data_IF_966625809986
#
_entry.id   IF_966625809986
#
_cell.length_a   1.000
_cell.length_b   1.000
_cell.length_c   1.000
_cell.angle_alpha   90.00
_cell.angle_beta   90.00
_cell.angle_gamma   90.00
#
_symmetry.space_group_name_H-M   'P 1'
#
loop_
_entity.id
_entity.type
_entity.pdbx_description
1 polymer ?
#
# COMPACT_ATOMS: atom_id res chain seq x y z
N UNK A 1 23.04 -4.78 0.97
CA UNK A 1 22.97 -6.46 0.93
C UNK A 1 21.46 -7.12 1.79
N UNK A 2 21.54 -6.95 2.56
CA UNK A 2 20.08 -7.57 2.89
C UNK A 2 18.99 -6.47 2.27
N UNK A 3 18.69 -5.73 2.05
CA UNK A 3 17.41 -5.30 1.26
C UNK A 3 17.54 -5.48 -0.15
N UNK A 4 18.47 -5.82 -0.79
CA UNK A 4 18.51 -6.55 -2.01
C UNK A 4 18.28 -7.79 -1.80
N UNK A 5 18.87 -8.33 -1.08
CA UNK A 5 18.41 -10.13 -1.14
C UNK A 5 16.75 -10.22 -0.83
N UNK A 6 16.02 -9.45 -0.10
CA UNK A 6 14.53 -9.00 0.55
C UNK A 6 13.94 -8.86 -1.24
N UNK A 7 14.47 -8.74 -2.21
CA UNK A 7 13.92 -8.41 -3.17
C UNK A 7 13.98 -8.54 -4.19
N UNK A 8 15.15 -9.55 -4.30
CA UNK A 8 15.54 -10.69 -4.88
C UNK A 8 14.84 -12.01 -4.54
N UNK A 9 14.50 -12.42 -3.67
CA UNK A 9 14.05 -13.23 -3.04
C UNK A 9 12.48 -13.26 -3.22
N UNK A 10 11.87 -11.94 -2.79
CA UNK A 10 10.60 -11.61 -3.10
C UNK A 10 10.06 -11.63 -4.56
N UNK A 11 11.10 -10.52 -5.35
CA UNK A 11 10.43 -10.68 -7.01
C UNK A 11 10.81 -12.52 -7.28
N UNK A 12 11.37 -13.08 -7.10
CA UNK A 12 11.71 -14.26 -7.87
C UNK A 12 10.84 -15.25 -7.08
N UNK A 13 10.22 -14.43 -6.03
CA UNK A 13 8.88 -15.63 -5.73
C UNK A 13 7.16 -15.30 -6.33
N UNK A 14 7.45 -13.75 -6.42
CA UNK A 14 6.40 -13.28 -6.76
C UNK A 14 6.02 -13.75 -8.77
N UNK A 15 7.02 -14.23 -9.44
CA UNK A 15 7.18 -14.68 -10.53
C UNK A 15 6.61 -16.26 -10.35
N UNK A 16 6.75 -16.74 -9.99
CA UNK A 16 5.75 -18.37 -10.02
C UNK A 16 4.32 -18.11 -10.46
N UNK A 17 4.00 -19.10 -11.65
CA UNK A 17 2.93 -18.73 -12.37
C UNK A 17 1.95 -17.64 -12.47
N UNK A 18 3.06 -16.37 -12.60
CA UNK A 18 2.37 -14.84 -13.11
C UNK A 18 1.73 -14.70 -14.23
N UNK A 19 2.13 -15.69 -15.32
CA UNK A 19 1.27 -15.55 -16.50
C UNK A 19 -0.18 -16.31 -16.43
N UNK A 20 -0.25 -16.93 -15.13
CA UNK A 20 -1.80 -17.62 -15.04
C UNK A 20 -2.59 -16.88 -14.43
N UNK A 21 -3.59 -16.62 -14.51
CA UNK A 21 -4.11 -17.41 -16.02
C UNK A 21 -4.20 -16.45 -17.43
N UNK A 22 -4.05 -16.74 -18.29
CA UNK A 22 -3.83 -15.77 -19.21
C UNK A 22 -5.28 -15.05 -20.18
N UNK A 23 -5.45 -14.43 -19.32
CA UNK A 23 -6.33 -13.70 -19.49
C UNK A 23 -6.65 -13.01 -18.17
N UNK A 24 -7.46 -11.64 -18.75
CA UNK A 24 -7.58 -9.94 -17.44
C UNK A 24 -8.31 -11.06 -16.45
N UNK A 25 -8.09 -10.84 -15.60
CA UNK A 25 -8.82 -10.79 -13.96
C UNK A 25 -9.49 -9.39 -13.32
N UNK A 26 -10.20 -9.12 -12.54
CA UNK A 26 -11.01 -7.93 -12.44
C UNK A 26 -10.45 -6.68 -13.34
N UNK A 27 -10.09 -5.46 -12.39
CA UNK A 27 -9.92 -4.37 -13.39
C UNK A 27 -8.37 -3.97 -14.32
N UNK A 28 -8.02 -5.62 -14.48
CA UNK A 28 -7.24 -5.36 -16.00
C UNK A 28 -7.70 -5.49 -17.20
N UNK A 29 -9.08 -5.44 -16.83
CA UNK A 29 -10.08 -5.37 -18.01
C UNK A 29 -9.93 -3.65 -18.37
N UNK A 30 -9.79 -2.48 -17.13
CA UNK A 30 -9.95 -1.45 -17.45
C UNK A 30 -8.34 -0.69 -17.82
N UNK A 31 -7.34 -1.09 -16.83
CA UNK A 31 -6.24 -1.04 -17.33
C UNK A 31 -4.75 -1.35 -17.90
N UNK A 32 -4.99 -2.76 -18.26
CA UNK A 32 -4.47 -2.91 -19.61
C UNK A 32 -4.49 -2.49 -20.73
N UNK A 33 -6.16 -2.62 -21.61
CA UNK A 33 -6.30 -1.23 -22.63
C UNK A 33 -5.88 0.10 -22.58
N UNK A 34 -5.73 0.69 -21.33
CA UNK A 34 -5.52 2.08 -21.34
C UNK A 34 -4.17 2.07 -21.63
N UNK A 35 -3.46 1.23 -20.94
CA UNK A 35 -1.82 1.18 -21.33
C UNK A 35 -1.76 1.20 -22.53
N UNK A 36 -2.02 -0.25 -23.39
CA UNK A 36 -1.89 -0.45 -24.37
C UNK A 36 -2.61 1.07 -25.59
N UNK A 37 -3.32 1.85 -24.91
CA UNK A 37 -4.19 2.89 -26.10
C UNK A 37 -2.78 4.04 -25.59
N UNK A 38 -1.75 3.75 -24.78
CA UNK A 38 -0.64 4.61 -24.61
C UNK A 38 0.68 4.66 -25.51
N UNK A 39 0.66 3.06 -25.82
CA UNK A 39 1.69 3.09 -26.78
C UNK A 39 1.32 3.12 -28.36
N UNK A 40 -0.04 3.94 -28.59
CA UNK A 40 0.03 4.20 -29.91
C UNK A 40 0.59 5.46 -30.14
N UNK A 41 0.83 5.90 -31.30
CA UNK A 41 1.49 7.20 -31.74
C UNK A 41 1.09 8.18 -31.70
N UNK A 42 -0.32 8.41 -31.72
CA UNK A 42 -1.41 9.07 -31.92
C UNK A 42 -2.74 8.68 -31.16
N UNK A 43 -3.53 8.95 -30.04
CA UNK A 43 -4.41 8.90 -29.12
C UNK A 43 -5.86 9.09 -30.07
N UNK A 44 -6.20 7.89 -31.12
CA UNK A 44 -7.64 8.36 -31.67
C UNK A 44 -8.76 8.14 -31.00
N UNK A 45 -8.89 7.78 -29.87
CA UNK A 45 -10.34 7.96 -28.84
C UNK A 45 -9.83 9.04 -28.13
N UNK A 46 -11.00 9.32 -27.33
CA UNK A 46 -10.46 9.73 -25.31
C UNK A 46 -9.68 8.84 -24.66
N UNK A 47 -9.31 9.30 -23.85
CA UNK A 47 -8.25 8.06 -23.22
C UNK A 47 -9.40 7.44 -22.13
N UNK A 48 -8.66 6.20 -22.18
CA UNK A 48 -9.32 4.87 -21.34
C UNK A 48 -9.20 5.18 -20.40
N UNK A 49 -9.88 4.36 -19.22
CA UNK A 49 -10.09 4.83 -17.75
C UNK A 49 -9.33 6.27 -17.34
N UNK A 50 -10.58 7.41 -17.98
CA UNK A 50 -9.39 8.76 -17.46
C UNK A 50 -9.92 9.61 -15.67
N UNK A 51 -10.38 8.32 -15.18
CA UNK A 51 -10.74 8.70 -13.17
C UNK A 51 -9.15 8.04 -12.47
N UNK A 52 -8.10 7.80 -13.38
CA UNK A 52 -6.89 7.76 -12.56
C UNK A 52 -5.68 8.53 -13.15
N UNK A 53 -4.60 9.16 -12.62
CA UNK A 53 -3.44 9.36 -13.09
C UNK A 53 -2.59 8.26 -13.83
N UNK A 54 -1.77 8.88 -14.65
CA UNK A 54 -1.64 8.19 -15.93
C UNK A 54 -0.02 6.81 -15.54
N UNK A 55 0.28 7.48 -14.23
CA UNK A 55 2.20 6.40 -14.23
C UNK A 55 2.29 5.33 -13.62
N UNK A 56 0.94 4.52 -13.28
CA UNK A 56 0.91 3.01 -13.10
C UNK A 56 0.56 2.61 -15.19
N UNK A 57 -0.53 3.18 -15.12
CA UNK A 57 -0.85 2.58 -16.65
C UNK A 57 0.44 3.00 -17.46
N UNK A 58 1.16 4.12 -17.87
CA UNK A 58 2.72 4.18 -18.39
C UNK A 58 3.37 3.02 -18.09
N UNK A 59 3.58 2.52 -16.69
CA UNK A 59 4.72 1.48 -16.53
C UNK A 59 4.68 0.29 -16.96
N UNK A 60 2.78 -0.01 -17.17
CA UNK A 60 2.19 -1.22 -17.87
C UNK A 60 2.75 -1.09 -19.31
N UNK A 61 2.67 -0.01 -20.01
CA UNK A 61 2.77 0.32 -21.03
C UNK A 61 4.21 0.08 -21.36
N UNK A 62 5.35 0.23 -20.99
CA UNK A 62 6.66 0.17 -20.99
C UNK A 62 6.63 -0.88 -20.81
N UNK A 63 6.25 -2.03 -20.16
CA UNK A 63 6.19 -3.46 -20.00
C UNK A 63 5.62 -4.20 -21.31
N UNK A 64 4.61 -3.78 -21.45
CA UNK A 64 3.90 -4.31 -22.83
C UNK A 64 4.78 -3.96 -23.96
N UNK A 65 5.22 -3.12 -23.91
CA UNK A 65 6.44 -2.60 -25.29
C UNK A 65 7.50 -3.84 -24.86
N UNK A 66 8.57 -4.19 -23.92
CA UNK A 66 9.51 -4.85 -23.61
C UNK A 66 9.16 -6.32 -23.41
N UNK A 67 8.24 -6.69 -23.13
CA UNK A 67 7.72 -8.29 -22.52
C UNK A 67 6.93 -8.88 -23.84
N UNK A 68 5.99 -7.88 -24.51
CA UNK A 68 4.64 -8.24 -25.10
C UNK A 68 3.53 -7.83 -24.45
N UNK A 69 2.38 -8.17 -25.30
CA UNK A 69 1.18 -7.62 -25.08
C UNK A 69 0.58 -8.89 -24.87
N UNK A 70 0.63 -9.51 -23.62
CA UNK A 70 0.59 -11.27 -22.92
C UNK A 70 0.58 -10.59 -21.30
N UNK A 71 -0.20 -12.18 -20.95
CA UNK A 71 0.02 -11.62 -19.27
C UNK A 71 1.17 -11.41 -18.48
N UNK A 72 2.63 -11.63 -18.97
CA UNK A 72 3.44 -11.22 -18.60
C UNK A 72 3.86 -9.90 -18.31
N UNK A 73 3.74 -9.23 -20.01
CA UNK A 73 3.88 -8.20 -19.97
C UNK A 73 2.73 -6.82 -19.05
N UNK A 74 1.67 -8.00 -19.21
CA UNK A 74 1.03 -6.69 -17.84
C UNK A 74 1.32 -6.43 -16.48
N UNK A 75 1.51 -7.77 -16.04
CA UNK A 75 1.80 -8.23 -14.56
C UNK A 75 3.09 -7.80 -14.16
N UNK A 76 4.02 -8.25 -14.46
CA UNK A 76 5.23 -8.20 -14.30
C UNK A 76 5.93 -6.55 -14.13
N UNK A 77 5.02 -5.21 -13.90
CA UNK A 77 5.80 -3.80 -12.82
C UNK A 77 4.77 -4.63 -11.73
N UNK A 78 3.83 -5.11 -11.96
CA UNK A 78 3.25 -5.18 -10.08
C UNK A 78 3.83 -6.08 -9.64
N UNK A 79 4.46 -7.01 -9.90
CA UNK A 79 5.73 -8.22 -9.11
C UNK A 79 6.56 -7.08 -9.10
N UNK A 80 7.21 -6.26 -9.74
CA UNK A 80 8.14 -5.63 -9.22
C UNK A 80 8.27 -4.48 -8.18
N UNK A 81 6.95 -3.77 -8.28
CA UNK A 81 6.31 -2.41 -7.11
C UNK A 81 5.97 -3.55 -5.57
N UNK A 82 5.66 -4.81 -5.93
CA UNK A 82 5.51 -5.81 -4.80
C UNK A 82 6.60 -6.27 -4.14
N UNK A 83 7.83 -6.73 -5.05
CA UNK A 83 9.31 -6.97 -4.09
C UNK A 83 9.36 -5.62 -3.68
N UNK A 84 9.42 -4.26 -4.14
CA UNK A 84 9.83 -3.13 -3.74
C UNK A 84 8.61 -2.75 -2.65
N UNK A 85 7.34 -2.82 -2.44
CA UNK A 85 6.91 -2.44 -0.99
C UNK A 85 6.96 -3.61 0.07
N UNK A 86 7.81 -4.89 -0.06
CA UNK A 86 8.23 -5.93 1.09
C UNK A 86 9.70 -5.22 1.68
N UNK A 87 10.40 -4.66 0.24
CA UNK A 87 11.37 -3.92 0.91
C UNK A 87 10.93 -2.71 1.97
N UNK A 88 10.62 -1.62 1.30
CA UNK A 88 9.86 -0.68 1.99
C UNK A 88 9.14 -1.03 3.61
N UNK A 89 8.64 -1.86 3.53
CA UNK A 89 8.17 -2.42 5.28
C UNK A 89 9.51 -2.66 5.99
N UNK A 90 10.29 -3.52 5.49
CA UNK A 90 11.79 -4.03 5.75
C UNK A 90 12.79 -2.67 6.65
N UNK A 91 12.18 -1.17 5.50
CA UNK A 91 13.09 -0.17 5.69
C UNK A 91 12.26 0.52 7.00
N UNK A 92 10.60 0.63 6.46
CA UNK A 92 10.20 1.10 8.03
C UNK A 92 10.14 0.29 9.26
N UNK A 93 10.31 -1.05 9.11
CA UNK A 93 11.01 -1.88 10.35
C UNK A 93 11.69 -1.47 10.87
N UNK A 94 13.23 -1.39 9.26
CA UNK A 94 14.81 -0.96 10.04
C UNK A 94 14.97 0.57 11.04
N UNK A 95 13.50 1.55 10.40
CA UNK A 95 13.54 2.43 11.25
C UNK A 95 12.63 2.64 12.28
N UNK A 96 11.86 2.10 12.28
CA UNK A 96 11.33 1.82 13.38
C UNK A 96 11.91 1.21 14.53
N UNK A 97 12.79 -0.28 14.65
CA UNK A 97 13.20 -1.07 15.23
C UNK A 97 14.65 -1.12 15.14
N UNK A 98 15.45 -0.20 15.09
CA UNK A 98 17.00 -0.32 15.04
C UNK A 98 17.45 -1.52 14.80
N UNK A 99 17.01 -2.73 14.23
CA UNK A 99 17.77 -4.20 14.52
C UNK A 99 17.01 -4.69 12.95
N UNK A 100 18.18 -5.87 12.54
CA UNK A 100 17.53 -6.24 11.52
C UNK A 100 16.55 -7.21 11.50
N UNK A 101 16.79 -8.27 12.59
CA UNK A 101 16.20 -9.13 12.95
C UNK A 101 14.25 -8.63 12.86
N UNK A 102 13.90 -7.75 13.84
CA UNK A 102 12.34 -7.44 14.13
C UNK A 102 12.10 -6.82 12.59
N UNK A 103 13.23 -5.95 11.70
CA UNK A 103 12.46 -5.51 10.44
C UNK A 103 12.44 -6.48 9.09
N UNK A 104 13.57 -7.69 9.04
CA UNK A 104 12.92 -8.76 7.97
C UNK A 104 11.61 -9.53 8.80
N UNK A 105 11.37 -9.81 10.04
CA UNK A 105 10.16 -10.57 10.65
C UNK A 105 9.03 -9.72 9.79
N UNK A 106 9.22 -7.78 9.90
CA UNK A 106 7.76 -6.93 9.89
C UNK A 106 7.67 -7.56 8.08
N UNK A 107 8.84 -7.90 7.27
CA UNK A 107 8.65 -7.82 5.55
C UNK A 107 8.10 -9.12 5.60
N UNK A 108 8.44 -10.11 6.14
CA UNK A 108 8.34 -11.80 5.94
C UNK A 108 6.33 -11.86 6.38
N UNK A 109 6.25 -11.15 7.06
CA UNK A 109 4.79 -11.10 7.73
C UNK A 109 3.70 -10.23 6.90
N UNK A 110 4.13 -9.19 6.19
CA UNK A 110 3.86 -8.10 5.30
C UNK A 110 3.55 -9.32 3.81
N UNK A 111 4.61 -9.89 3.59
CA UNK A 111 4.94 -10.77 2.27
C UNK A 111 3.66 -11.75 2.78
N UNK A 112 3.54 -12.47 4.08
CA UNK A 112 2.33 -13.23 4.21
C UNK A 112 0.95 -13.14 4.42
N UNK A 113 0.79 -11.64 4.02
CA UNK A 113 -0.46 -10.98 3.84
C UNK A 113 -1.13 -10.98 2.49
N UNK A 114 -1.96 -11.89 1.86
CA UNK A 114 -2.45 -12.54 0.71
C UNK A 114 -2.51 -11.07 0.09
N UNK A 115 -3.20 -10.42 0.40
CA UNK A 115 -3.59 -9.12 0.02
C UNK A 115 -2.28 -8.38 -0.67
N UNK A 116 -1.28 -7.89 -0.11
CA UNK A 116 -0.30 -7.59 -0.85
C UNK A 116 0.44 -8.99 -1.70
N UNK A 117 0.15 -10.29 -1.59
CA UNK A 117 0.77 -11.14 -2.43
C UNK A 117 -0.20 -11.14 -3.76
N UNK A 118 -1.41 -11.00 -4.02
CA UNK A 118 -2.74 -10.92 -5.17
C UNK A 118 -2.13 -9.63 -5.75
N UNK A 119 -1.98 -8.20 -5.19
CA UNK A 119 -2.18 -7.05 -5.83
C UNK A 119 -0.43 -7.33 -6.20
N UNK A 120 0.59 -7.47 -5.85
CA UNK A 120 1.41 -7.78 -6.30
C UNK A 120 1.83 -8.66 -7.60
N UNK A 121 0.31 -9.72 -8.21
CA UNK A 121 0.65 -10.55 -9.39
C UNK A 121 -0.74 -10.19 -10.61
N UNK A 122 -1.16 -8.90 -10.03
CA UNK A 122 -2.14 -8.64 -11.22
C UNK A 122 -1.99 -6.89 -11.28
N UNK A 123 -2.33 -6.48 -13.10
CA UNK A 123 -2.26 -5.17 -13.19
C UNK A 123 -2.93 -4.04 -12.81
N UNK A 124 -3.15 -4.32 -11.32
CA UNK A 124 -3.97 -3.26 -10.70
C UNK A 124 -3.42 -1.63 -10.57
N UNK A 125 -3.35 -0.81 -10.21
CA UNK A 125 -3.29 0.76 -9.99
C UNK A 125 -2.17 0.71 -8.58
N UNK A 126 -3.62 -0.04 -7.31
CA UNK A 126 -3.26 0.00 -6.31
C UNK A 126 -1.84 -0.11 -5.60
N UNK A 127 -1.04 -1.33 -6.64
CA UNK A 127 0.81 -1.74 -6.09
C UNK A 127 1.70 -1.10 -5.71
N UNK A 128 1.03 0.05 -7.27
CA UNK A 128 1.86 0.87 -7.60
C UNK A 128 2.03 2.40 -6.63
N UNK A 129 1.15 2.26 -6.39
CA UNK A 129 0.79 3.98 -5.16
C UNK A 129 1.13 3.25 -3.75
N UNK A 130 0.77 2.07 -3.48
CA UNK A 130 1.43 1.42 -2.65
C UNK A 130 2.84 1.23 -2.42
N UNK A 131 3.93 0.95 -3.59
CA UNK A 131 5.12 0.38 -3.67
C UNK A 131 5.70 2.20 -3.51
N UNK A 132 5.21 2.91 -4.01
CA UNK A 132 5.87 4.40 -4.12
C UNK A 132 5.09 4.76 -2.75
N UNK A 133 3.97 4.67 -1.94
CA UNK A 133 3.90 5.29 -1.03
C UNK A 133 4.37 4.78 0.25
N UNK A 134 5.14 2.92 0.62
CA UNK A 134 5.38 3.01 1.46
C UNK A 134 6.92 3.33 1.35
N UNK A 135 7.83 3.22 0.23
CA UNK A 135 9.12 3.77 0.29
C UNK A 135 8.95 5.16 0.69
N UNK A 136 8.24 6.28 0.58
CA UNK A 136 8.11 7.25 1.06
C UNK A 136 8.06 7.32 2.24
N UNK A 137 7.44 6.78 2.97
CA UNK A 137 6.66 6.58 4.32
C UNK A 137 7.95 6.24 4.97
N UNK A 138 8.87 5.67 4.28
CA UNK A 138 10.09 4.82 4.98
C UNK A 138 11.20 5.60 5.26
N UNK A 139 11.13 6.85 3.68
CA UNK A 139 12.43 7.95 4.19
C UNK A 139 11.69 8.71 5.09
N UNK A 140 10.54 8.89 5.17
CA UNK A 140 9.74 9.60 6.53
C UNK A 140 9.93 9.20 7.82
N UNK A 141 9.49 7.98 8.37
CA UNK A 141 9.98 7.42 9.25
C UNK A 141 11.52 7.57 9.65
N UNK A 142 12.14 6.96 8.73
CA UNK A 142 14.02 7.35 8.81
C UNK A 142 13.79 8.68 9.14
N UNK A 143 13.53 9.84 8.25
CA UNK A 143 13.87 11.17 9.19
C UNK A 143 13.35 11.76 10.48
N UNK A 144 12.42 10.81 11.12
CA UNK A 144 11.48 11.12 11.85
C UNK A 144 12.53 12.00 13.05
N UNK A 145 13.10 11.12 13.61
CA UNK A 145 14.27 11.04 14.82
C UNK A 145 15.10 11.91 14.13
N UNK A 146 15.55 12.14 13.26
CA UNK A 146 17.00 12.95 12.67
C UNK A 146 16.98 14.46 13.06
N UNK A 147 18.33 14.72 13.52
CA UNK A 147 17.85 16.72 13.65
C UNK A 147 17.96 16.84 12.51
N UNK A 148 18.72 16.69 11.10
CA UNK A 148 18.64 17.22 9.55
C UNK A 148 17.61 16.16 8.49
N UNK A 149 16.17 16.24 8.98
CA UNK A 149 15.52 15.34 7.89
C UNK A 149 15.27 15.46 6.57
N UNK A 150 16.10 16.75 6.50
CA UNK A 150 15.24 17.74 4.88
C UNK A 150 15.33 16.63 3.14
N UNK A 151 17.05 15.95 3.33
CA UNK A 151 17.19 15.27 2.02
C UNK A 151 15.96 13.81 2.49
N UNK A 152 15.24 13.25 3.85
CA UNK A 152 14.67 12.03 3.84
C UNK A 152 13.31 12.36 3.71
N UNK A 153 12.54 13.68 3.68
CA UNK A 153 11.87 14.35 3.60
C UNK A 153 11.28 14.55 2.06
N UNK A 154 12.58 15.51 1.41
CA UNK A 154 12.63 15.73 0.24
C UNK A 154 12.33 14.56 -0.11
N UNK A 155 13.13 13.61 -0.67
CA UNK A 155 12.73 12.38 -1.08
C UNK A 155 11.68 11.76 -0.60
N UNK A 156 10.41 11.84 0.73
CA UNK A 156 9.32 10.90 1.31
C UNK A 156 8.00 12.14 0.00
N UNK A 157 8.31 13.27 0.04
CA UNK A 157 7.65 14.53 -1.10
C UNK A 157 7.76 13.79 -2.32
N UNK A 158 8.69 13.67 -2.72
CA UNK A 158 9.11 13.30 -4.45
C UNK A 158 8.24 11.88 -4.65
N UNK A 159 8.27 10.76 -3.88
CA UNK A 159 7.99 9.70 -3.97
C UNK A 159 6.50 9.54 -3.72
N UNK A 160 5.49 10.28 -2.73
CA UNK A 160 4.62 10.42 -2.62
C UNK A 160 3.75 11.36 -3.50
N UNK A 161 4.37 12.21 -4.23
CA UNK A 161 3.69 12.42 -5.61
C UNK A 161 3.84 11.42 -6.55
N UNK A 162 4.71 10.66 -6.95
CA UNK A 162 4.76 8.98 -7.87
C UNK A 162 3.60 8.51 -6.87
N UNK A 163 3.64 8.46 -6.39
CA UNK A 163 2.31 7.36 -5.63
C UNK A 163 0.95 7.94 -6.07
N UNK A 164 0.82 9.40 -5.89
CA UNK A 164 -0.49 10.09 -5.93
C UNK A 164 -0.48 10.12 -7.60
N UNK A 165 0.45 9.99 -8.70
CA UNK A 165 0.34 9.51 -10.12
C UNK A 165 0.43 7.87 -10.35
N UNK A 166 0.25 7.81 -9.31
CA UNK A 166 -0.55 6.21 -9.91
C UNK A 166 -2.18 6.35 -9.70
N UNK A 167 -2.58 6.61 -7.96
CA UNK A 167 -3.68 7.02 -7.79
C UNK A 167 -3.64 7.85 -6.70
N UNK A 168 -4.91 8.43 -6.69
CA UNK A 168 -5.09 9.76 -5.38
C UNK A 168 -4.92 8.98 -4.42
N UNK A 169 -5.49 8.02 -3.89
CA UNK A 169 -5.29 7.45 -2.77
C UNK A 169 -3.70 7.65 -2.07
N UNK A 170 -2.61 7.29 -3.19
CA UNK A 170 -1.03 7.83 -2.93
C UNK A 170 -1.12 9.12 -1.61
N UNK A 171 -2.01 10.15 -2.27
CA UNK A 171 -2.07 11.45 -0.82
C UNK A 171 -2.41 11.16 0.13
N UNK A 172 -2.83 10.20 0.88
CA UNK A 172 -3.31 9.78 1.52
C UNK A 172 -2.37 9.73 2.87
N UNK A 173 -1.62 9.01 2.98
CA UNK A 173 -0.14 9.12 3.37
C UNK A 173 0.38 10.24 3.66
N UNK A 174 0.47 10.83 2.50
CA UNK A 174 1.15 12.30 2.43
C UNK A 174 0.90 13.32 3.24
N UNK A 175 -1.00 13.29 3.34
CA UNK A 175 -1.68 13.89 4.19
C UNK A 175 -1.09 13.57 5.37
N UNK A 176 -1.28 12.24 5.58
CA UNK A 176 -0.99 12.24 6.73
C UNK A 176 0.61 13.05 7.96
N UNK A 177 1.97 12.95 7.06
CA UNK A 177 2.92 13.18 6.97
C UNK A 177 3.11 15.01 6.97
N UNK A 178 1.75 15.43 6.51
CA UNK A 178 1.16 16.99 6.49
C UNK A 178 0.53 17.14 7.86
N UNK A 179 -0.12 16.40 8.37
CA UNK A 179 -0.50 16.61 9.64
C UNK A 179 0.68 16.21 10.62
N UNK A 180 1.11 15.17 10.47
CA UNK A 180 2.13 14.80 11.61
C UNK A 180 3.23 15.91 11.82
N UNK A 181 3.66 17.30 10.82
CA UNK A 181 4.36 18.03 10.52
C UNK A 181 3.65 19.30 11.25
N UNK A 182 2.58 19.54 10.86
CA UNK A 182 1.72 20.74 11.21
C UNK A 182 1.57 20.21 12.71
N UNK A 183 0.70 19.20 13.54
CA UNK A 183 0.66 18.87 14.71
C UNK A 183 2.25 19.13 15.68
N UNK A 184 3.38 18.73 15.43
CA UNK A 184 4.48 18.98 15.67
C UNK A 184 5.07 20.55 15.99
N UNK A 185 4.97 21.34 14.78
CA UNK A 185 5.49 22.31 14.55
C UNK A 185 4.20 23.31 15.34
N UNK A 186 3.06 22.88 15.42
CA UNK A 186 2.28 23.77 16.46
C UNK A 186 2.32 23.81 18.09
N UNK A 187 2.60 22.50 18.24
CA UNK A 187 3.35 22.62 19.47
C UNK A 187 4.34 23.15 20.42
N UNK A 188 5.49 23.17 19.32
CA UNK A 188 6.42 23.67 19.69
C UNK A 188 6.16 25.11 19.21
N UNK A 189 4.82 25.95 18.73
CA UNK A 189 4.62 27.00 18.35
C UNK A 189 3.93 27.63 19.64
N UNK A 190 3.23 26.54 20.12
CA UNK A 190 3.04 26.83 22.06
C UNK A 190 3.65 26.60 22.68
N UNK A 191 5.06 25.75 22.93
CA UNK A 191 5.95 25.70 23.22
C UNK A 191 5.67 24.95 24.47
N UNK A 192 4.89 23.73 24.05
CA UNK A 192 4.31 22.51 24.51
C UNK A 192 5.40 21.93 25.26
N UNK A 193 5.55 21.93 26.54
CA UNK A 193 6.06 21.01 27.54
C UNK A 193 5.71 19.80 28.30
N UNK A 194 6.43 18.28 28.20
CA UNK A 194 5.48 17.64 29.01
C UNK A 194 6.17 17.71 30.34
N UNK A 195 5.27 17.69 31.42
CA UNK A 195 5.72 17.56 32.77
C UNK A 195 6.81 16.63 33.09
N UNK A 196 6.61 15.30 32.43
CA UNK A 196 7.22 13.85 32.70
C UNK A 196 8.32 13.52 31.22
N UNK A 197 8.69 14.54 30.58
CA UNK A 197 9.04 14.11 29.51
C UNK A 197 10.46 13.02 29.44
N UNK A 198 10.05 12.33 28.06
CA UNK A 198 11.17 11.17 27.83
C UNK A 198 11.77 11.16 26.59
N UNK A 199 12.84 10.59 26.36
CA UNK A 199 13.02 10.68 25.43
C UNK A 199 13.07 10.10 24.16
N UNK A 200 12.02 9.11 24.48
CA UNK A 200 11.15 8.65 23.60
C UNK A 200 9.67 8.94 23.17
N UNK A 201 9.71 10.03 24.17
CA UNK A 201 8.13 10.42 23.35
C UNK A 201 8.42 11.34 22.16
N UNK A 202 7.04 10.88 21.23
CA UNK A 202 6.91 11.15 19.91
C UNK A 202 6.88 12.41 19.59
N UNK A 203 6.71 13.48 20.74
CA UNK A 203 6.79 14.84 20.19
C UNK A 203 7.78 15.45 21.25
N UNK A 204 8.73 15.86 20.83
CA UNK A 204 9.88 16.83 21.84
C UNK A 204 9.66 18.32 20.67
N UNK A 205 10.25 19.58 22.15
CA UNK A 205 10.23 20.56 21.44
C UNK A 205 11.43 20.96 20.83
N UNK A 206 12.43 19.98 20.60
CA UNK A 206 13.84 20.22 19.98
C UNK A 206 13.64 19.26 18.53
N UNK A 207 12.28 18.52 17.77
CA UNK A 207 12.51 18.12 16.60
C UNK A 207 12.14 18.98 15.42
N UNK A 208 13.59 18.83 15.00
CA UNK A 208 14.10 19.53 13.63
C UNK A 208 14.04 20.90 13.40
N UNK A 209 15.36 21.44 14.10
CA UNK A 209 15.37 22.76 14.47
C UNK A 209 15.56 23.34 13.52
N UNK A 210 16.10 22.61 12.47
CA UNK A 210 16.52 23.41 10.96
C UNK A 210 15.72 23.73 9.91
N UNK A 211 14.48 22.74 9.98
CA UNK A 211 13.49 22.60 9.43
C UNK A 211 12.29 23.30 9.06
N UNK A 212 12.61 24.55 8.81
CA UNK A 212 11.32 25.97 8.81
C UNK A 212 10.41 25.59 7.13
N UNK A 213 9.33 26.43 7.97
CA UNK A 213 8.31 26.48 6.59
C UNK A 213 8.84 26.33 5.30
N UNK A 214 9.71 27.01 4.71
CA UNK A 214 10.15 27.00 3.27
C UNK A 214 10.24 25.53 2.80
N UNK A 215 11.21 24.63 3.90
CA UNK A 215 11.10 23.25 3.71
C UNK A 215 9.98 22.45 3.64
N UNK A 216 9.23 22.85 4.77
CA UNK A 216 8.06 22.15 4.27
C UNK A 216 7.37 21.93 3.62
N UNK A 217 6.94 23.35 2.69
CA UNK A 217 6.35 23.79 1.40
C UNK A 217 7.19 22.70 0.29
N UNK A 218 8.31 23.07 0.13
CA UNK A 218 9.36 22.13 -0.87
C UNK A 218 9.08 20.87 -0.82
N UNK A 219 9.02 20.16 0.58
CA UNK A 219 9.05 18.50 0.62
C UNK A 219 7.38 18.26 0.91
N UNK A 220 6.32 18.56 1.24
CA UNK A 220 5.04 18.42 0.77
C UNK A 220 4.60 19.13 0.23
N UNK A 221 4.91 19.82 -0.38
CA UNK A 221 3.89 20.44 -1.70
C UNK A 221 4.52 20.25 -2.85
N UNK A 222 5.27 21.08 -2.81
CA UNK A 222 6.12 21.74 -4.24
C UNK A 222 6.54 20.48 -5.01
N UNK A 223 7.54 19.46 -4.00
CA UNK A 223 8.40 18.08 -4.86
C UNK A 223 6.96 17.40 -4.99
N UNK A 224 6.35 16.71 -4.04
CA UNK A 224 4.71 15.84 -4.76
C UNK A 224 3.98 16.58 -5.71
N UNK A 225 3.68 18.00 -5.81
CA UNK A 225 3.04 18.57 -6.78
C UNK A 225 3.96 18.30 -8.65
N UNK A 226 4.93 18.41 -8.34
CA UNK A 226 6.01 18.61 -9.42
C UNK A 226 6.22 17.26 -9.71
N UNK A 227 6.56 15.93 -8.88
CA UNK A 227 6.53 14.33 -9.30
C UNK A 227 5.52 14.04 -10.00
N UNK A 228 4.21 14.72 -9.40
CA UNK A 228 3.09 14.31 -9.87
C UNK A 228 2.28 14.69 -11.24
N UNK A 229 2.48 15.96 -11.30
CA UNK A 229 2.26 16.99 -12.81
C UNK A 229 3.29 16.04 -13.74
N UNK A 230 4.60 16.05 -13.59
CA UNK A 230 5.57 15.25 -14.35
C UNK A 230 5.10 13.92 -15.27
N UNK A 231 4.25 13.24 -14.55
CA UNK A 231 3.76 11.92 -14.79
C UNK A 231 2.45 12.27 -15.66
N UNK A 232 1.94 13.48 -16.68
CA UNK A 232 0.90 14.10 -17.48
C UNK A 232 2.52 14.27 -18.71
N UNK A 233 2.78 14.92 -18.44
CA UNK A 233 3.88 15.28 -19.78
C UNK A 233 3.99 14.15 -20.89
N UNK A 234 4.11 13.39 -20.78
CA UNK A 234 4.29 12.18 -22.14
C UNK A 234 2.85 12.50 -22.65
N UNK A 235 1.47 12.38 -21.74
CA UNK A 235 0.37 12.70 -22.49
C UNK A 235 0.30 13.65 -23.10
N UNK A 236 0.10 15.17 -22.45
CA UNK A 236 -0.34 16.08 -22.79
C UNK A 236 0.79 17.21 -23.14
N UNK A 237 2.47 16.99 -23.04
CA UNK A 237 3.31 17.98 -23.22
C UNK A 237 3.17 18.91 -22.09
N UNK A 238 3.85 20.02 -22.36
CA UNK A 238 3.79 21.50 -21.14
C UNK A 238 2.86 22.24 -21.28
N UNK A 239 1.50 21.33 -22.20
CA UNK A 239 0.05 22.27 -22.05
C UNK A 239 -0.20 22.47 -21.20
N UNK A 240 -0.06 23.42 -20.53
CA UNK A 240 -0.68 24.22 -19.04
C UNK A 240 -2.44 23.89 -19.10
N UNK A 241 -3.25 24.50 -20.07
CA UNK A 241 -4.43 24.18 -20.53
C UNK A 241 -4.75 22.50 -20.26
N UNK A 242 -4.14 21.40 -20.78
CA UNK A 242 -4.22 20.60 -20.93
C UNK A 242 -4.34 19.35 -19.84
N UNK A 243 -2.97 20.01 -19.19
CA UNK A 243 -2.92 19.61 -17.72
C UNK A 243 -3.47 19.74 -16.38
N UNK A 244 -4.41 20.88 -16.78
CA UNK A 244 -5.54 21.27 -15.80
C UNK A 244 -6.62 20.82 -16.37
N UNK A 245 -6.73 20.67 -17.66
CA UNK A 245 -8.47 20.05 -18.16
C UNK A 245 -8.04 18.60 -17.68
N UNK A 246 -6.79 17.93 -17.40
CA UNK A 246 -6.61 16.64 -17.35
C UNK A 246 -7.18 16.39 -15.98
N UNK A 247 -6.91 17.54 -15.05
CA UNK A 247 -7.06 17.45 -13.36
C UNK A 247 -8.39 17.21 -13.20
N UNK A 248 -9.08 18.38 -13.93
CA UNK A 248 -10.80 18.28 -13.64
C UNK A 248 -11.31 17.16 -14.68
N UNK A 249 -11.38 16.42 -15.32
CA UNK A 249 -11.62 15.00 -15.75
C UNK A 249 -11.20 13.88 -15.03
N UNK A 250 -10.45 14.01 -14.19
CA UNK A 250 -10.04 12.64 -13.22
C UNK A 250 -10.94 13.11 -12.06
N UNK A 251 -11.47 14.90 -11.24
CA UNK A 251 -11.72 15.01 -10.17
C UNK A 251 -13.28 14.42 -10.66
N UNK A 252 -13.77 14.85 -12.14
CA UNK A 252 -15.32 15.03 -12.40
C UNK A 252 -15.64 13.41 -12.05
N UNK A 253 -15.05 12.57 -12.59
CA UNK A 253 -15.05 10.94 -13.17
C UNK A 253 -15.16 10.51 -11.59
N UNK A 254 -14.31 10.88 -10.76
CA UNK A 254 -14.60 10.59 -9.35
C UNK A 254 -15.94 11.20 -8.33
N UNK A 255 -16.29 12.11 -8.82
CA UNK A 255 -17.27 13.09 -7.97
C UNK A 255 -18.78 12.85 -8.55
N UNK A 256 -18.73 12.56 -10.08
CA UNK A 256 -20.48 13.23 -10.56
C UNK A 256 -20.83 11.88 -11.33
N UNK A 257 -19.76 10.77 -11.37
CA UNK A 257 -20.10 9.50 -11.98
C UNK A 257 -20.78 8.74 -10.82
N UNK A 258 -22.22 8.74 -11.25
CA UNK A 258 -23.16 7.71 -10.63
C UNK A 258 -22.91 6.33 -10.99
N UNK A 259 -21.93 5.62 -9.74
CA UNK A 259 -21.54 4.28 -9.97
C UNK A 259 -22.45 3.52 -9.48
N UNK A 260 -23.53 2.44 -10.39
CA UNK A 260 -24.29 1.33 -9.63
C UNK A 260 -23.65 1.02 -8.97
N UNK A 261 -24.21 0.21 -7.45
CA UNK A 261 -24.42 -0.70 -6.46
C UNK A 261 -24.26 -1.76 -7.30
N UNK A 262 -21.81 -2.04 -6.85
CA UNK A 262 -21.76 -3.65 -7.07
C UNK A 262 -21.70 -4.42 -6.62
N UNK A 263 -22.00 -6.13 -6.52
CA UNK A 263 -22.55 -6.98 -5.60
C UNK A 263 -21.29 -7.36 -4.35
N UNK A 264 -20.05 -6.87 -5.14
CA UNK A 264 -18.80 -7.15 -4.55
C UNK A 264 -18.43 -5.97 -3.34
N UNK A 265 -19.27 -4.37 -3.53
CA UNK A 265 -19.43 -3.71 -2.41
C UNK A 265 -18.97 -3.79 -1.03
N UNK A 266 -17.77 -3.09 -0.26
CA UNK A 266 -18.28 -3.35 0.87
C UNK A 266 -17.41 -2.26 1.77
N UNK A 267 -17.78 -1.72 2.95
CA UNK A 267 -17.70 -0.47 3.62
C UNK A 267 -16.50 -0.72 4.33
N UNK A 268 -16.02 0.78 4.69
CA UNK A 268 -14.53 0.99 5.12
C UNK A 268 -14.32 0.57 6.45
N UNK A 269 -15.73 0.40 7.64
CA UNK A 269 -15.74 -0.28 8.65
C UNK A 269 -15.08 -1.69 9.18
N UNK A 270 -15.73 -2.06 7.67
CA UNK A 270 -15.72 -3.42 7.54
C UNK A 270 -14.60 -4.28 7.16
N UNK A 271 -13.69 -3.49 6.63
CA UNK A 271 -12.52 -4.53 6.23
C UNK A 271 -11.39 -4.64 6.99
N UNK A 272 -11.01 -4.18 8.00
CA UNK A 272 -10.08 -4.83 9.08
C UNK A 272 -10.66 -6.13 9.59
N UNK A 273 -12.03 -6.47 9.88
CA UNK A 273 -12.65 -7.65 9.84
C UNK A 273 -12.77 -8.47 9.20
N UNK A 274 -12.35 -8.45 7.58
CA UNK A 274 -12.15 -9.12 6.62
C UNK A 274 -13.83 -9.54 6.18
N UNK A 275 -14.86 -8.75 6.40
CA UNK A 275 -15.67 -9.46 7.24
C UNK A 275 -16.37 -9.88 5.43
N UNK A 276 -16.27 -9.45 4.00
CA UNK A 276 -16.49 -9.29 2.63
C UNK A 276 -15.46 -8.82 1.83
N UNK A 277 -14.93 -10.40 1.35
CA UNK A 277 -13.65 -9.64 0.31
C UNK A 277 -13.96 -9.76 -1.18
N UNK A 278 -13.36 -9.53 -2.09
CA UNK A 278 -13.70 -9.07 -3.55
C UNK A 278 -13.10 -10.76 -4.39
N UNK A 279 -13.61 -11.20 -5.18
CA UNK A 279 -13.29 -12.29 -5.81
C UNK A 279 -12.77 -11.89 -7.44
N UNK A 280 -11.07 -11.49 -7.67
CA UNK A 280 -11.09 -11.24 -8.63
C UNK A 280 -11.04 -12.31 -9.84
N UNK A 281 -11.25 -13.63 -9.78
CA UNK A 281 -11.36 -14.87 -10.85
C UNK A 281 -12.00 -15.45 -9.90
N UNK A 282 -13.07 -16.44 -10.44
CA UNK A 282 -13.64 -17.49 -10.31
C UNK A 282 -13.84 -18.46 -11.24
N UNK A 283 -13.00 -19.47 -11.68
CA UNK A 283 -13.63 -20.31 -13.21
C UNK A 283 -13.27 -21.59 -12.29
N UNK A 284 -14.55 -22.66 -13.04
CA UNK A 284 -14.32 -23.61 -13.35
C UNK A 284 -13.68 -24.45 -13.77
N UNK A 285 -12.72 -25.15 -13.58
CA UNK A 285 -11.77 -25.88 -14.93
C UNK A 285 -12.34 -27.15 -14.77
N UNK A 286 -12.78 -27.99 -13.92
CA UNK A 286 -13.31 -29.28 -14.57
C UNK A 286 -14.36 -29.45 -13.25
N UNK A 287 -14.85 -30.98 -13.57
CA UNK A 287 -16.29 -31.20 -12.12
C UNK A 287 -16.12 -30.49 -11.11
N UNK A 288 -15.40 -30.84 -10.59
CA UNK A 288 -14.52 -30.68 -8.98
C UNK A 288 -13.19 -29.87 -8.90
N UNK A 289 -13.06 -29.12 -9.53
CA UNK A 289 -11.70 -28.03 -9.70
C UNK A 289 -12.31 -26.40 -10.27
N UNK A 290 -11.59 -25.71 -9.21
CA UNK A 290 -11.49 -25.06 -9.63
C UNK A 290 -10.58 -23.56 -8.80
N UNK A 291 -9.78 -22.56 -10.41
CA UNK A 291 -9.45 -21.85 -10.31
C UNK A 291 -9.90 -20.56 -9.43
N UNK A 292 -8.81 -19.61 -8.64
CA UNK A 292 -9.42 -18.80 -7.72
C UNK A 292 -8.50 -17.08 -7.61
N UNK A 293 -8.79 -16.32 -7.52
CA UNK A 293 -8.00 -15.42 -7.15
C UNK A 293 -9.08 -14.63 -6.05
N UNK A 294 -9.34 -14.51 -4.54
CA UNK A 294 -10.13 -14.03 -3.86
C UNK A 294 -9.03 -12.91 -3.06
N UNK A 295 -9.57 -12.00 -3.10
CA UNK A 295 -8.90 -10.72 -2.30
C UNK A 295 -9.06 -10.64 -1.08
N UNK A 296 -8.63 -11.54 -0.48
CA UNK A 296 -8.75 -11.70 1.33
C UNK A 296 -7.54 -11.67 1.87
N UNK A 297 -7.59 -11.06 2.71
CA UNK A 297 -6.25 -11.02 3.66
C UNK A 297 -6.48 -12.12 4.68
N UNK A 298 -4.72 -12.41 5.12
CA UNK A 298 -4.58 -13.84 5.86
C UNK A 298 -5.15 -13.67 7.12
N UNK A 299 -5.92 -14.22 7.97
CA UNK A 299 -6.61 -13.67 9.25
C UNK A 299 -5.87 -13.74 9.98
N UNK A 300 -5.06 -15.17 9.77
CA UNK A 300 -3.56 -14.64 10.96
C UNK A 300 -2.53 -14.04 11.20
N UNK A 301 -2.87 -13.19 10.31
CA UNK A 301 -1.63 -11.88 9.92
C UNK A 301 -3.11 -10.80 10.82
N UNK A 302 -4.00 -10.59 9.43
CA UNK A 302 -4.83 -9.49 10.43
C UNK A 302 -5.50 -9.51 11.41
N UNK A 303 -6.32 -10.25 11.31
CA UNK A 303 -6.71 -10.62 12.97
C UNK A 303 -6.26 -10.28 14.32
N UNK A 304 -5.12 -10.78 14.26
CA UNK A 304 -4.12 -10.57 15.67
C UNK A 304 -3.81 -9.20 15.35
N UNK A 305 -3.00 -8.59 14.57
CA UNK A 305 -2.67 -7.45 14.01
C UNK A 305 -3.88 -6.04 14.83
N UNK A 306 -5.06 -6.25 15.28
CA UNK A 306 -6.15 -5.43 15.04
C UNK A 306 -5.52 -5.54 17.17
N UNK A 307 -5.32 -6.71 17.74
CA UNK A 307 -4.90 -6.79 19.49
C UNK A 307 -4.02 -6.18 19.52
N UNK A 308 -2.95 -6.14 18.46
CA UNK A 308 -1.99 -6.00 18.56
C UNK A 308 -1.82 -4.02 18.29
N UNK A 309 -2.92 -3.30 17.38
CA UNK A 309 -3.10 -2.00 17.52
C UNK A 309 -3.75 -1.45 18.47
N UNK A 310 -4.54 -2.44 19.41
CA UNK A 310 -4.77 -1.66 20.98
C UNK A 310 -3.89 -1.17 21.27
N UNK A 311 -2.80 -2.06 21.59
CA UNK A 311 -1.42 -1.91 22.44
C UNK A 311 -0.69 -0.69 21.98
N UNK A 312 -0.59 -0.68 20.61
CA UNK A 312 0.28 0.39 20.21
C UNK A 312 -0.82 1.61 20.51
N UNK A 313 -2.21 1.57 20.38
CA UNK A 313 -2.59 2.92 20.52
C UNK A 313 -2.21 3.22 21.77
N UNK A 314 -2.67 2.31 22.91
CA UNK A 314 -2.32 2.70 24.24
C UNK A 314 -1.19 3.36 24.62
N UNK A 315 0.25 2.98 23.83
CA UNK A 315 1.26 3.05 23.77
C UNK A 315 1.44 4.43 23.10
N UNK A 316 0.82 5.01 22.09
CA UNK A 316 0.91 6.47 22.17
C UNK A 316 0.18 7.16 23.11
N UNK A 317 -0.59 7.10 23.52
CA UNK A 317 -1.01 7.89 24.76
C UNK A 317 -0.28 7.42 25.86
N UNK A 318 -0.59 6.52 26.93
CA UNK A 318 0.37 6.53 27.57
C UNK A 318 1.89 6.17 27.45
N UNK A 319 2.37 5.94 26.95
CA UNK A 319 3.95 5.40 26.71
C UNK A 319 4.24 6.48 25.72
N UNK A 320 3.68 7.46 25.02
CA UNK A 320 3.69 8.73 24.11
C UNK A 320 4.78 7.93 22.97
N UNK A 321 4.87 6.85 22.78
CA UNK A 321 6.51 6.29 22.08
C UNK A 321 6.26 6.30 20.74
N UNK A 322 7.06 7.34 19.86
CA UNK A 322 7.22 7.69 18.84
C UNK A 322 7.46 6.70 17.65
N UNK A 323 7.91 5.64 18.07
CA UNK A 323 7.46 4.64 17.09
C UNK A 323 5.86 3.81 16.85
N UNK A 324 5.29 3.76 18.14
CA UNK A 324 4.08 3.28 18.22
C UNK A 324 2.97 4.71 18.04
N UNK A 325 3.41 5.80 17.62
CA UNK A 325 2.77 7.19 17.40
C UNK A 325 2.59 6.53 15.55
N UNK A 326 3.86 6.23 15.03
CA UNK A 326 4.39 6.28 13.49
C UNK A 326 3.47 5.20 13.08
N UNK A 327 3.65 4.21 13.73
CA UNK A 327 3.01 2.53 13.48
C UNK A 327 1.42 3.06 13.13
N UNK A 328 0.69 3.48 14.35
CA UNK A 328 -0.47 3.79 14.25
C UNK A 328 -0.78 4.98 13.19
N UNK A 329 -0.28 6.06 12.79
CA UNK A 329 -0.02 7.39 12.29
C UNK A 329 -0.72 6.59 10.71
N UNK A 330 0.77 5.61 10.03
CA UNK A 330 0.69 5.21 8.91
C UNK A 330 -0.39 3.58 9.00
N UNK A 331 -0.80 3.35 9.89
CA UNK A 331 -2.08 2.10 9.72
C UNK A 331 -3.36 2.64 9.48
N UNK A 332 -3.43 3.64 10.30
CA UNK A 332 -5.24 4.52 10.47
C UNK A 332 -5.54 5.40 9.54
N UNK A 333 -4.10 6.46 9.14
CA UNK A 333 -4.51 7.37 8.02
C UNK A 333 -4.85 6.87 6.85
N UNK A 334 -4.24 6.20 6.12
CA UNK A 334 -4.82 5.53 5.24
C UNK A 334 -6.26 4.75 4.94
N UNK A 335 -6.52 4.21 6.55
CA UNK A 335 -8.01 3.53 6.45
C UNK A 335 -8.98 4.49 6.47
N UNK A 336 -8.82 5.31 7.71
CA UNK A 336 -9.67 6.19 7.67
C UNK A 336 -9.90 7.33 6.80
N UNK A 337 -9.00 8.06 6.48
CA UNK A 337 -9.29 8.52 4.81
C UNK A 337 -10.36 8.49 3.80
N UNK A 338 -11.09 7.25 4.05
CA UNK A 338 -12.18 6.60 3.59
C UNK A 338 -13.11 6.72 4.35
N UNK A 339 -13.02 6.67 5.48
CA UNK A 339 -14.36 7.39 6.60
C UNK A 339 -14.95 9.35 5.77
N UNK A 340 -13.26 9.89 5.68
CA UNK A 340 -14.24 11.40 4.83
C UNK A 340 -14.45 11.15 3.48
N UNK A 341 -14.32 10.65 2.60
CA UNK A 341 -14.41 10.78 1.37
C UNK A 341 -16.09 10.09 1.39
N UNK A 342 -16.72 11.14 0.78
CA UNK A 342 -18.26 10.65 0.62
C UNK A 342 -18.88 9.92 -0.70
N UNK A 343 -17.73 9.20 -0.85
CA UNK A 343 -18.01 7.76 -1.64
C UNK A 343 -18.70 6.54 -1.36
N UNK A 344 -20.13 6.51 -2.30
CA UNK A 344 -20.56 5.31 -1.82
C UNK A 344 -20.46 4.20 -2.10
N UNK A 345 -19.49 3.88 -3.07
CA UNK A 345 -18.60 2.75 -3.26
C UNK A 345 -17.10 2.60 -3.04
N UNK A 346 -17.30 1.52 -1.86
CA UNK A 346 -15.91 0.86 -1.72
C UNK A 346 -15.95 -0.60 -1.44
N UNK A 347 -14.56 -1.03 -1.73
CA UNK A 347 -13.96 -1.93 -1.52
C UNK A 347 -12.67 -2.48 -0.70
N UNK A 348 -12.82 -3.71 -0.69
CA UNK A 348 -11.30 -4.00 0.30
C UNK A 348 -10.29 -4.08 0.43
N UNK A 349 -9.94 -3.91 -0.96
CA UNK A 349 -8.49 -3.28 -1.93
C UNK A 349 -8.02 -1.94 -1.05
N UNK A 350 -9.14 -1.24 -0.88
CA UNK A 350 -8.30 0.12 -0.46
C UNK A 350 -8.54 -0.02 0.53
N UNK A 351 -8.17 -1.18 1.53
CA UNK A 351 -7.50 -1.67 2.45
C UNK A 351 -5.73 -1.38 2.64
N UNK A 352 -5.95 -2.33 1.15
CA UNK A 352 -4.15 -2.58 1.10
C UNK A 352 -2.95 -1.74 2.25
N UNK A 353 -3.33 -0.40 2.17
CA UNK A 353 -1.82 -0.02 2.76
C UNK A 353 -1.79 -0.04 4.13
N UNK A 354 -3.37 0.08 4.62
CA UNK A 354 -3.29 -0.57 6.22
C UNK A 354 -3.09 -1.96 6.53
N UNK A 355 -3.46 -2.64 5.66
CA UNK A 355 -3.40 -4.20 5.74
C UNK A 355 -1.98 -4.75 5.76
N UNK A 356 -0.95 -4.30 5.23
CA UNK A 356 0.09 -4.10 4.95
C UNK A 356 1.43 -3.28 5.74
N UNK A 357 0.78 -2.39 6.52
CA UNK A 357 1.42 -1.74 7.95
C UNK A 357 1.04 -2.55 8.95
N UNK A 358 0.15 -3.66 9.09
CA UNK A 358 -0.25 -4.37 10.24
C UNK A 358 1.05 -4.95 10.53
N UNK A 359 1.87 -5.53 9.60
CA UNK A 359 2.88 -6.38 10.24
C UNK A 359 3.87 -5.96 11.40
N UNK A 360 4.02 -4.83 10.92
CA UNK A 360 4.76 -3.46 11.90
C UNK A 360 3.99 -3.59 13.66
N UNK A 361 2.92 -3.25 13.43
CA UNK A 361 2.71 -3.47 14.97
C UNK A 361 2.27 -4.92 15.54
N UNK A 362 2.09 -6.39 14.84
CA UNK A 362 2.26 -7.12 15.39
C UNK A 362 3.86 -6.81 15.61
N UNK A 363 5.10 -6.96 14.94
CA UNK A 363 6.36 -6.99 14.90
C UNK A 363 6.75 -5.82 16.68
N UNK A 364 5.83 -4.86 16.63
CA UNK A 364 6.69 -4.13 17.71
C UNK A 364 5.94 -4.40 19.05
N UNK A 365 4.83 -5.31 19.27
CA UNK A 365 3.92 -6.02 20.49
C UNK A 365 4.99 -7.17 21.20
N UNK A 366 5.15 -7.93 19.53
CA UNK A 366 5.96 -9.26 19.86
C UNK A 366 7.54 -9.34 20.13
N UNK A 367 8.17 -8.05 19.83
CA UNK A 367 9.45 -7.68 20.32
C UNK A 367 9.62 -6.93 22.06
N UNK A 368 8.35 -6.82 23.19
CA UNK A 368 8.17 -6.13 24.25
C UNK A 368 8.62 -7.01 25.21
N UNK A 369 9.47 -6.21 25.69
CA UNK A 369 10.22 -6.43 27.23
C UNK A 369 9.54 -8.08 28.16
N UNK A 370 10.20 -8.95 28.16
CA UNK A 370 9.64 -9.96 28.91
C UNK A 370 9.08 -11.41 27.81
N UNK A 371 8.96 -11.14 26.74
CA UNK A 371 9.32 -11.41 25.35
C UNK A 371 9.97 -12.47 24.74
N UNK A 372 10.52 -13.74 24.81
CA UNK A 372 10.88 -14.36 24.35
C UNK A 372 11.53 -14.22 22.35
N UNK A 373 12.38 -14.16 22.15
CA UNK A 373 13.20 -13.59 21.00
C UNK A 373 12.35 -14.62 20.10
N UNK A 374 12.69 -16.13 20.10
CA UNK A 374 11.75 -17.51 19.20
C UNK A 374 10.10 -16.54 19.40
N UNK A 375 9.87 -16.45 19.72
CA UNK A 375 8.25 -16.12 19.68
C UNK A 375 8.09 -15.40 18.81
N UNK A 376 8.76 -14.15 18.50
CA UNK A 376 8.63 -13.47 17.10
C UNK A 376 8.76 -14.41 15.28
N UNK A 377 10.02 -15.03 15.59
CA UNK A 377 10.32 -16.34 14.46
C UNK A 377 8.90 -17.02 14.42
N UNK A 378 8.29 -17.47 15.45
CA UNK A 378 7.29 -18.32 15.44
C UNK A 378 6.02 -18.30 15.08
N UNK A 379 5.97 -16.78 15.41
CA UNK A 379 4.99 -15.99 14.90
C UNK A 379 4.68 -15.56 13.19
N UNK A 380 5.56 -15.33 12.91
CA UNK A 380 6.47 -15.90 11.42
C UNK A 380 6.21 -16.73 10.55
N UNK A 381 6.65 -18.13 10.85
CA UNK A 381 6.04 -19.58 10.58
C UNK A 381 4.44 -19.66 10.95
N UNK A 382 3.97 -18.86 11.77
CA UNK A 382 2.54 -19.07 11.60
C UNK A 382 2.02 -18.47 10.53
N UNK A 383 2.13 -16.99 10.35
CA UNK A 383 2.08 -16.20 8.95
C UNK A 383 2.09 -16.92 7.74
N UNK A 384 3.29 -17.93 7.44
CA UNK A 384 3.58 -18.35 6.67
C UNK A 384 2.65 -19.57 6.55
N UNK A 385 2.40 -19.93 6.85
CA UNK A 385 1.31 -21.36 7.46
C UNK A 385 0.23 -21.02 7.21
N UNK A 386 -0.26 -19.83 7.80
CA UNK A 386 -2.03 -19.44 7.30
C UNK A 386 -2.04 -18.89 5.87
N UNK A 387 -0.79 -18.42 4.96
CA UNK A 387 -0.36 -18.42 3.73
C UNK A 387 -0.62 -18.87 2.77
N UNK A 388 0.05 -20.19 3.11
CA UNK A 388 -0.05 -21.77 2.39
C UNK A 388 -1.41 -22.34 2.51
N UNK A 389 -2.12 -22.18 3.60
CA UNK A 389 -3.42 -22.61 3.49
C UNK A 389 -4.28 -22.05 2.78
N UNK A 390 -4.26 -20.39 2.81
CA UNK A 390 -4.88 -19.77 1.67
C UNK A 390 -4.50 -19.61 0.23
N UNK A 391 -3.49 -19.99 0.03
CA UNK A 391 -2.56 -19.94 -1.55
C UNK A 391 -3.79 -20.45 -2.53
N UNK A 392 -4.15 -21.59 -2.44
CA UNK A 392 -5.09 -22.11 -3.47
C UNK A 392 -6.49 -21.44 -3.89
N UNK A 393 -7.02 -20.33 -3.21
CA UNK A 393 -8.32 -19.36 -3.67
C UNK A 393 -7.49 -18.01 -3.94
N UNK A 394 -6.25 -17.59 -3.86
CA UNK A 394 -5.54 -16.30 -3.62
C UNK A 394 -4.70 -16.87 -5.10
N UNK A 395 -3.95 -17.99 -5.32
CA UNK A 395 -3.09 -18.63 -6.76
C UNK A 395 -3.51 -18.66 -7.85
N UNK A 396 -4.59 -18.16 -8.82
CA UNK A 396 -5.07 -19.38 -9.97
C UNK A 396 -4.41 -20.27 -10.33
N UNK A 397 -3.06 -20.46 -10.59
CA UNK A 397 -2.11 -21.33 -10.96
C UNK A 397 -2.27 -22.86 -10.12
N UNK A 398 -2.82 -22.11 -9.03
CA UNK A 398 -2.31 -23.57 -8.17
C UNK A 398 -4.05 -24.37 -7.83
N UNK A 399 -4.72 -23.72 -8.08
CA UNK A 399 -6.51 -24.44 -8.26
C UNK A 399 -6.63 -25.07 -6.87
N UNK A 400 -8.20 -25.48 -6.64
CA UNK A 400 -8.31 -26.33 -5.35
C UNK A 400 -9.70 -27.09 -6.46
N UNK A 401 -10.00 -27.87 -5.19
CA UNK A 401 -11.70 -28.64 -5.44
C UNK A 401 -12.72 -27.64 -4.83
N UNK A 402 -13.81 -27.76 -5.10
CA UNK A 402 -15.00 -27.01 -4.94
C UNK A 402 -15.33 -26.89 -3.26
N UNK A 403 -14.86 -28.35 -2.95
CA UNK A 403 -15.04 -28.72 -1.27
C UNK A 403 -14.09 -28.32 -0.80
N UNK A 404 -12.79 -27.90 -1.11
CA UNK A 404 -11.94 -27.28 -0.93
C UNK A 404 -11.88 -25.78 -0.51
N UNK A 405 -12.28 -25.32 -1.67
CA UNK A 405 -13.02 -23.68 -1.78
C UNK A 405 -13.57 -23.17 -0.80
N UNK A 406 -14.75 -24.15 -0.53
CA UNK A 406 -15.82 -24.23 0.43
C UNK A 406 -15.24 -24.25 1.77
N UNK A 407 -13.92 -24.92 1.99
CA UNK A 407 -14.04 -24.71 3.81
C UNK A 407 -12.74 -23.83 3.68
N UNK A 408 -12.19 -23.27 2.87
CA UNK A 408 -11.47 -21.89 3.11
C UNK A 408 -11.96 -20.45 3.21
N UNK A 409 -13.58 -20.79 2.58
CA UNK A 409 -14.64 -19.89 2.70
C UNK A 409 -15.04 -19.74 4.18
N UNK A 410 -14.72 -19.41 4.96
CA UNK A 410 -14.99 -19.70 6.18
C UNK A 410 -16.29 -18.74 7.12
N UNK A 411 -16.58 -17.70 6.03
CA UNK A 411 -17.62 -17.10 6.31
C UNK A 411 -18.78 -17.32 5.49
N UNK A 412 -19.94 -17.21 5.35
CA UNK A 412 -20.96 -17.33 4.29
C UNK A 412 -21.21 -15.62 3.64
N UNK A 413 -20.78 -15.28 4.23
CA UNK A 413 -20.26 -13.59 3.34
C UNK A 413 -18.76 -13.40 2.79
N UNK A 414 -18.57 -14.15 3.01
CA UNK A 414 -16.73 -15.02 1.68
C UNK A 414 -17.53 -15.70 0.21
N UNK A 415 -18.64 -16.06 0.28
CA UNK A 415 -19.12 -16.72 -0.59
C UNK A 415 -19.78 -15.56 -1.59
#
# INVERSE_FOLDING_TARGET
>A
MIAVAIFLMAHLALLIGLTAPEKFVFDEVHYVPAARQMLAPVMSQPMLNPMHPPLAKELIAASIATFGDNALGWRYPATLFGALAIVAIYLCGLALFAAQGPAIAAALIAAFNQMLYVQARIAMLDIFALGFGLLATAAFMHGFRRERPHALFALAGGLFGCAAACKWSGLFPLGICIVIVAVIRLMQGWRTLFADARPDDWYRPDLWPDFRAPHVALCFAVLPAMTYLAAFIPLYGLSLPDLIEGQRRIFADNTTTAIAGHTYMSSWPSWPLLARPVWFLFDKTAEDSVSAIVFLGNPLVLWPALAALAIVLRDVVVARRWDAFLIAAFYFGPWLAWALLPRTLGFIYYYLPAATAASLALVYVLRRNGLPRWLLWAYVGLAAIGFAIMLPISAAFIGTSMQGFNRLMLFQSWI
#
